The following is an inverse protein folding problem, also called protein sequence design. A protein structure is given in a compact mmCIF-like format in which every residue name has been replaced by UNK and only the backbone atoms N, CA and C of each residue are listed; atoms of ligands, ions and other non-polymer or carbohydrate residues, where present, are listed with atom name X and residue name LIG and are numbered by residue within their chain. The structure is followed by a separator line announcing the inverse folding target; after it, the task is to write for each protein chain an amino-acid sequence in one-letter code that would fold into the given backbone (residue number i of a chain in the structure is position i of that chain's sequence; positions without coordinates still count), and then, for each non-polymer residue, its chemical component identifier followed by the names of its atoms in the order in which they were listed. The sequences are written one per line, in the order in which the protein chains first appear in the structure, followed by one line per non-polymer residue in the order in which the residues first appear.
data_IF_450712409911
#
_entry.id   IF_450712409911
#
_cell.length_a   1.000
_cell.length_b   1.000
_cell.length_c   1.000
_cell.angle_alpha   90.00
_cell.angle_beta   90.00
_cell.angle_gamma   90.00
#
_symmetry.space_group_name_H-M   'P 1'
#
loop_
_entity.id
_entity.type
_entity.pdbx_description
1 polymer ?
#
# COMPACT_ATOMS: atom_id res chain seq x y z
N UNK A 1 11.40 17.17 -20.31
CA UNK A 1 10.34 16.79 -19.30
C UNK A 1 10.95 16.28 -17.79
N UNK A 2 10.92 17.51 -16.75
CA UNK A 2 11.36 16.52 -15.81
C UNK A 2 10.66 15.17 -15.33
N UNK A 3 11.37 13.91 -15.14
CA UNK A 3 10.72 13.16 -14.59
C UNK A 3 9.78 12.99 -13.63
N UNK A 4 9.70 14.05 -12.78
CA UNK A 4 8.56 14.38 -11.37
C UNK A 4 7.16 14.40 -12.01
N UNK A 5 6.99 15.73 -13.19
CA UNK A 5 6.12 15.93 -14.19
C UNK A 5 5.52 14.85 -14.66
N UNK A 6 6.32 13.75 -15.26
CA UNK A 6 5.56 12.67 -16.11
C UNK A 6 4.80 11.92 -14.72
N UNK A 7 5.80 11.57 -13.61
CA UNK A 7 4.93 10.63 -12.68
C UNK A 7 3.99 11.08 -12.22
N UNK A 8 3.64 12.70 -11.81
CA UNK A 8 2.40 13.31 -11.11
C UNK A 8 1.15 13.22 -12.44
N UNK A 9 1.55 13.12 -13.74
CA UNK A 9 0.68 12.91 -14.89
C UNK A 9 0.03 11.73 -14.99
N UNK A 10 0.94 10.62 -15.28
CA UNK A 10 0.92 9.46 -14.44
C UNK A 10 0.05 8.75 -13.83
N UNK A 11 0.16 9.45 -12.30
CA UNK A 11 -1.06 9.34 -11.21
C UNK A 11 -2.11 9.69 -11.47
N UNK A 12 -2.24 10.80 -11.94
CA UNK A 12 -3.65 11.96 -12.13
C UNK A 12 -4.25 10.86 -13.44
N UNK A 13 -3.46 10.59 -14.69
CA UNK A 13 -4.40 9.85 -15.62
C UNK A 13 -5.02 8.24 -15.05
N UNK A 14 -4.44 7.74 -13.90
CA UNK A 14 -4.85 6.41 -13.67
C UNK A 14 -5.75 6.37 -12.64
N UNK A 15 -5.84 7.75 -12.23
CA UNK A 15 -7.01 8.04 -11.19
C UNK A 15 -8.37 8.06 -11.83
N UNK A 16 -8.56 8.70 -13.03
CA UNK A 16 -9.63 8.88 -14.06
C UNK A 16 -9.95 7.69 -14.86
N UNK A 17 -9.09 6.68 -15.36
CA UNK A 17 -8.82 5.73 -16.45
C UNK A 17 -10.07 5.08 -16.43
N UNK A 18 -10.86 4.69 -17.72
CA UNK A 18 -11.70 3.57 -17.36
C UNK A 18 -11.12 2.15 -17.02
N UNK A 19 -11.34 0.93 -16.73
CA UNK A 19 -10.84 0.07 -15.87
C UNK A 19 -9.98 -0.93 -17.09
N UNK A 20 -10.53 -0.57 -18.53
CA UNK A 20 -10.22 -1.18 -19.77
C UNK A 20 -8.42 -0.84 -20.00
N UNK A 21 -8.29 0.66 -19.71
CA UNK A 21 -6.80 1.08 -19.73
C UNK A 21 -6.27 0.80 -18.48
N UNK A 22 -6.92 0.90 -17.50
CA UNK A 22 -5.71 0.45 -16.26
C UNK A 22 -5.20 -0.83 -16.30
N UNK A 23 -6.25 -1.83 -16.95
CA UNK A 23 -5.51 -2.83 -17.05
C UNK A 23 -4.42 -3.26 -17.93
N UNK A 24 -4.72 -2.63 -19.25
CA UNK A 24 -3.87 -2.34 -20.61
C UNK A 24 -2.47 -1.84 -19.54
N UNK A 25 -2.52 -0.84 -18.82
CA UNK A 25 -1.24 -0.21 -18.21
C UNK A 25 -0.54 -0.97 -17.24
N UNK A 26 -1.25 -1.99 -16.50
CA UNK A 26 -1.00 -2.98 -15.61
C UNK A 26 -0.38 -3.92 -16.25
N UNK A 27 -0.86 -4.84 -17.10
CA UNK A 27 0.04 -6.01 -18.14
C UNK A 27 1.35 -4.94 -18.32
N UNK A 28 1.23 -4.03 -19.08
CA UNK A 28 2.80 -3.20 -19.73
C UNK A 28 3.54 -3.80 -18.47
N UNK A 29 3.35 -3.41 -17.37
CA UNK A 29 4.76 -3.06 -16.13
C UNK A 29 4.30 -4.20 -14.92
N UNK A 30 3.43 -5.18 -15.20
CA UNK A 30 2.55 -6.29 -14.36
C UNK A 30 4.46 -6.64 -13.47
N UNK A 31 5.02 -7.09 -14.43
CA UNK A 31 6.34 -7.96 -14.25
C UNK A 31 7.36 -7.25 -13.21
N UNK A 32 7.47 -5.95 -13.80
CA UNK A 32 7.94 -4.96 -13.01
C UNK A 32 7.40 -4.59 -11.61
N UNK A 33 6.38 -4.43 -11.15
CA UNK A 33 5.37 -4.60 -10.02
C UNK A 33 5.77 -5.72 -9.25
N UNK A 34 5.60 -7.16 -9.77
CA UNK A 34 5.57 -8.14 -8.79
C UNK A 34 6.94 -8.52 -8.50
N UNK A 35 7.82 -8.09 -9.30
CA UNK A 35 9.61 -7.85 -8.67
C UNK A 35 9.96 -7.42 -7.54
N UNK A 36 9.19 -6.23 -7.04
CA UNK A 36 9.27 -5.68 -5.71
C UNK A 36 8.70 -6.40 -4.77
N UNK A 37 9.52 -7.42 -4.21
CA UNK A 37 8.93 -7.91 -2.50
C UNK A 37 7.17 -8.18 -2.86
N UNK A 38 6.70 -9.08 -3.07
CA UNK A 38 5.58 -9.63 -3.15
C UNK A 38 4.85 -9.95 -2.21
N UNK A 39 4.47 -9.28 -1.14
CA UNK A 39 4.18 -9.09 0.22
C UNK A 39 2.81 -9.91 -0.11
N UNK A 40 2.09 -9.51 -1.46
CA UNK A 40 0.64 -10.17 -1.55
C UNK A 40 1.12 -11.86 -1.47
N UNK A 41 1.94 -11.89 -1.67
CA UNK A 41 2.33 -13.42 -2.14
C UNK A 41 2.87 -14.41 -0.92
N UNK A 42 3.04 -13.73 0.09
CA UNK A 42 3.54 -14.33 1.35
C UNK A 42 2.46 -14.36 2.10
N UNK A 43 1.88 -15.45 2.29
CA UNK A 43 0.85 -16.10 3.39
C UNK A 43 0.90 -15.53 4.78
N UNK A 44 2.56 -15.56 5.30
CA UNK A 44 2.67 -15.38 6.49
C UNK A 44 2.58 -13.69 7.19
N UNK A 45 2.80 -13.29 5.90
CA UNK A 45 2.76 -11.74 6.08
C UNK A 45 1.05 -11.49 5.89
N UNK A 46 0.83 -11.91 5.37
CA UNK A 46 -1.03 -11.84 5.17
C UNK A 46 -1.44 -12.45 6.25
N UNK A 47 -1.68 -13.34 7.14
CA UNK A 47 -2.03 -14.02 8.26
C UNK A 47 -1.26 -13.33 9.36
N UNK A 48 -0.41 -12.63 9.24
CA UNK A 48 -0.42 -11.35 10.36
C UNK A 48 -0.93 -10.48 9.92
N UNK A 49 -1.42 -9.74 8.94
CA UNK A 49 -1.95 -9.15 8.70
C UNK A 49 -3.63 -9.15 8.96
N UNK A 50 -3.82 -10.01 8.65
CA UNK A 50 -5.12 -10.49 8.77
C UNK A 50 -5.71 -10.49 10.14
N UNK A 51 -4.55 -10.98 11.52
CA UNK A 51 -4.94 -11.26 12.67
C UNK A 51 -4.70 -9.91 13.44
N UNK A 52 -4.11 -8.94 12.82
CA UNK A 52 -3.82 -7.63 13.17
C UNK A 52 -5.24 -6.69 13.11
N UNK A 53 -5.96 -6.92 12.12
CA UNK A 53 -7.59 -6.69 11.85
C UNK A 53 -8.28 -7.48 12.68
N UNK A 54 -8.57 -8.76 13.08
CA UNK A 54 -9.16 -9.27 13.28
C UNK A 54 -9.60 -8.86 15.05
N UNK A 55 -8.00 -8.69 15.81
CA UNK A 55 -7.76 -7.81 16.97
C UNK A 55 -7.91 -6.89 17.06
N UNK A 56 -8.23 -5.96 16.61
CA UNK A 56 -8.61 -4.58 16.38
C UNK A 56 -10.04 -4.36 16.29
N UNK A 57 -10.83 -5.28 15.51
CA UNK A 57 -12.04 -5.54 14.91
C UNK A 57 -12.94 -6.06 16.34
N UNK A 58 -12.14 -7.04 16.86
CA UNK A 58 -13.12 -7.80 17.98
C UNK A 58 -12.14 -7.12 19.89
N UNK A 59 -11.78 -5.90 19.32
CA UNK A 59 -11.52 -4.89 20.51
C UNK A 59 -10.65 -5.40 21.19
N UNK A 60 -9.87 -6.43 21.16
CA UNK A 60 -8.53 -7.28 21.69
C UNK A 60 -7.73 -5.90 21.66
N UNK A 61 -7.40 -5.15 20.63
CA UNK A 61 -6.12 -4.63 20.63
C UNK A 61 -7.01 -3.00 20.64
N UNK A 62 -6.76 -1.79 21.31
CA UNK A 62 -6.92 -0.48 21.37
C UNK A 62 -5.55 0.05 20.45
N UNK A 63 -6.37 1.42 19.47
CA UNK A 63 -5.28 1.97 18.83
C UNK A 63 -4.78 3.13 19.93
N UNK A 64 -3.68 3.82 19.75
CA UNK A 64 -3.28 4.75 20.64
C UNK A 64 -3.19 6.20 19.93
N UNK A 65 -3.39 7.04 20.50
CA UNK A 65 -3.16 8.39 19.94
C UNK A 65 -2.03 8.76 18.76
N UNK A 66 -1.99 9.52 17.80
CA UNK A 66 -1.19 9.73 16.92
C UNK A 66 0.15 10.97 17.69
N UNK A 67 -0.22 11.38 18.46
CA UNK A 67 0.68 11.94 19.08
C UNK A 67 1.43 11.70 20.26
N UNK A 68 1.34 10.40 20.47
CA UNK A 68 1.78 9.00 21.37
C UNK A 68 2.67 8.23 20.35
N UNK A 69 2.31 8.03 19.80
CA UNK A 69 3.30 7.19 18.50
C UNK A 69 4.19 8.10 18.19
N UNK A 70 4.62 9.49 18.06
CA UNK A 70 5.20 10.34 17.63
C UNK A 70 6.48 10.50 18.86
N UNK A 71 5.60 10.49 20.17
CA UNK A 71 6.27 10.02 20.99
C UNK A 71 7.67 9.28 21.12
N UNK A 72 6.58 8.10 21.40
CA UNK A 72 7.24 7.01 20.81
C UNK A 72 8.54 6.34 20.27
N UNK A 73 8.40 7.02 19.08
CA UNK A 73 8.78 6.99 17.89
C UNK A 73 10.51 7.74 18.46
N UNK A 74 10.47 8.75 18.83
CA UNK A 74 11.80 9.82 19.53
C UNK A 74 12.21 9.48 20.52
N UNK A 75 11.75 8.42 21.05
CA UNK A 75 12.45 7.45 22.61
C UNK A 75 13.29 6.19 21.84
N UNK A 76 13.23 6.44 20.72
CA UNK A 76 13.95 4.67 20.14
C UNK A 76 15.57 5.34 19.47
#
# INVERSE_FOLDING_TARGET
METEVIRERLQEYIRFADDKKVAAIYTMVESEIQDELDLWEDQDFLNEMKSRVDDYESGRVVGIPWEQVKKNARAR
#
